data_IF_379820759813
#
_entry.id   IF_379820759813
#
_cell.length_a   1.000
_cell.length_b   1.000
_cell.length_c   1.000
_cell.angle_alpha   90.00
_cell.angle_beta   90.00
_cell.angle_gamma   90.00
#
_symmetry.space_group_name_H-M   'P 1'
#
loop_
_entity.id
_entity.type
_entity.pdbx_description
1 polymer ?
#
# COMPACT_ATOMS: atom_id res chain seq x y z
N UNK A 1 -3.05 -22.96 2.55
CA UNK A 1 -3.18 -22.27 1.02
C UNK A 1 -1.81 -21.92 -0.01
N UNK A 2 -0.76 -21.43 1.15
CA UNK A 2 0.25 -20.96 1.09
C UNK A 2 1.71 -21.89 0.15
N UNK A 3 1.36 -22.95 -0.32
CA UNK A 3 2.23 -23.59 -0.81
C UNK A 3 2.33 -23.99 -2.31
N UNK A 4 1.36 -23.17 -2.93
CA UNK A 4 1.74 -23.53 -4.51
C UNK A 4 2.45 -21.95 -4.89
N UNK A 5 2.80 -20.96 -3.91
CA UNK A 5 3.60 -20.20 -4.70
C UNK A 5 4.95 -20.08 -4.78
N UNK A 6 5.76 -21.25 -4.81
CA UNK A 6 6.98 -21.49 -5.07
C UNK A 6 7.09 -22.19 -6.50
N UNK A 7 6.20 -22.57 -7.05
CA UNK A 7 6.13 -23.91 -8.47
C UNK A 7 5.43 -23.47 -9.72
N UNK A 8 5.48 -21.88 -10.15
CA UNK A 8 5.55 -22.09 -11.50
C UNK A 8 5.66 -20.40 -12.20
N UNK A 9 7.22 -20.32 -12.40
CA UNK A 9 7.57 -18.78 -12.67
C UNK A 9 7.19 -18.32 -13.96
N UNK A 10 5.88 -18.73 -14.64
CA UNK A 10 6.24 -17.68 -15.92
C UNK A 10 4.74 -17.44 -16.21
N UNK A 11 3.82 -18.03 -16.15
CA UNK A 11 2.44 -18.10 -16.46
C UNK A 11 1.69 -17.22 -15.88
N UNK A 12 1.91 -16.91 -14.06
CA UNK A 12 1.04 -16.00 -13.02
C UNK A 12 1.58 -14.86 -13.40
N UNK A 13 2.50 -14.55 -13.90
CA UNK A 13 3.46 -13.51 -13.51
C UNK A 13 2.49 -12.19 -14.58
N UNK A 14 2.03 -12.83 -16.13
CA UNK A 14 1.08 -11.89 -16.72
C UNK A 14 -0.42 -11.89 -16.50
N UNK A 15 -1.01 -12.58 -15.54
CA UNK A 15 -2.63 -12.70 -15.40
C UNK A 15 -1.84 -11.38 -14.40
N UNK A 16 -1.10 -11.78 -13.34
CA UNK A 16 -0.72 -10.95 -11.87
C UNK A 16 -0.58 -9.30 -12.39
N UNK A 17 -0.04 -9.16 -13.57
CA UNK A 17 0.83 -7.89 -13.87
C UNK A 17 -0.54 -6.71 -13.97
N UNK A 18 -1.86 -7.37 -14.95
CA UNK A 18 -2.80 -6.68 -15.07
C UNK A 18 -3.90 -6.21 -13.91
N UNK A 19 -4.03 -7.35 -13.36
CA UNK A 19 -4.42 -6.91 -11.96
C UNK A 19 -3.24 -5.95 -11.02
N UNK A 20 -2.10 -6.01 -10.59
CA UNK A 20 -1.10 -4.81 -10.17
C UNK A 20 -1.06 -3.65 -10.68
N UNK A 21 -0.90 -3.49 -11.94
CA UNK A 21 -1.48 -2.19 -12.86
C UNK A 21 -2.64 -1.70 -12.14
N UNK A 22 -3.98 -2.17 -12.55
CA UNK A 22 -5.15 -1.96 -12.38
C UNK A 22 -5.26 -1.36 -10.99
N UNK A 23 -4.72 -2.30 -10.08
CA UNK A 23 -4.42 -1.74 -8.45
C UNK A 23 -3.88 -0.75 -8.08
N UNK A 24 -2.37 -0.64 -8.57
CA UNK A 24 -1.96 1.03 -8.80
C UNK A 24 -2.57 2.02 -9.61
N UNK A 25 -3.27 1.59 -10.60
CA UNK A 25 -4.32 2.78 -11.14
C UNK A 25 -5.62 3.63 -10.20
N UNK A 26 -6.23 2.52 -9.66
CA UNK A 26 -7.07 2.91 -8.41
C UNK A 26 -6.15 3.59 -7.50
N UNK A 27 -5.45 3.14 -6.65
CA UNK A 27 -4.43 3.70 -6.02
C UNK A 27 -4.04 5.12 -6.06
N UNK A 28 -3.51 5.18 -7.20
CA UNK A 28 -3.30 6.62 -8.13
C UNK A 28 -3.79 7.44 -7.62
N UNK A 29 -5.21 6.90 -8.67
CA UNK A 29 -6.40 7.89 -8.29
C UNK A 29 -6.77 8.47 -6.91
N UNK A 30 -6.74 7.18 -6.28
CA UNK A 30 -7.14 7.60 -4.88
C UNK A 30 -6.47 8.88 -3.81
N UNK A 31 -5.22 8.39 -4.12
CA UNK A 31 -4.04 9.33 -4.15
C UNK A 31 -4.01 10.69 -4.08
N UNK A 32 -4.31 11.27 -5.75
CA UNK A 32 -4.13 12.04 -5.98
C UNK A 32 -5.61 12.90 -5.68
N UNK A 33 -6.73 12.57 -5.25
CA UNK A 33 -7.62 13.15 -5.13
C UNK A 33 -7.95 13.12 -3.27
N UNK A 34 -7.19 12.42 -2.61
CA UNK A 34 -6.85 13.15 -0.98
C UNK A 34 -5.62 14.10 -0.82
N UNK A 35 -4.75 14.12 -2.46
CA UNK A 35 -3.99 15.00 -2.15
C UNK A 35 -4.57 16.77 -2.41
N UNK A 36 -5.18 16.45 -3.80
CA UNK A 36 -6.34 17.46 -4.18
C UNK A 36 -7.19 18.14 -2.89
N UNK A 37 -7.43 16.83 -1.65
CA UNK A 37 -8.27 17.46 -0.59
C UNK A 37 -7.96 18.37 0.19
N UNK A 38 -6.52 18.09 0.47
CA UNK A 38 -5.28 18.47 1.46
C UNK A 38 -5.35 17.36 2.69
N UNK A 39 -6.46 16.16 2.15
CA UNK A 39 -6.17 15.23 3.40
C UNK A 39 -4.90 14.26 3.02
N UNK A 40 -4.06 14.47 2.46
CA UNK A 40 -2.40 13.71 1.79
C UNK A 40 -1.38 14.75 1.68
N UNK A 41 -0.32 14.54 2.22
CA UNK A 41 0.71 15.09 2.12
C UNK A 41 0.91 14.97 0.26
N UNK A 42 1.34 16.21 -0.22
CA UNK A 42 2.47 16.29 -1.27
C UNK A 42 3.34 15.84 -2.57
N UNK A 43 4.41 14.90 -1.13
CA UNK A 43 5.46 14.92 -1.76
C UNK A 43 5.60 13.28 -1.74
N UNK A 44 4.31 12.53 -1.82
CA UNK A 44 4.08 11.16 -1.79
C UNK A 44 3.78 10.21 -2.53
N UNK A 45 4.36 9.22 -3.57
CA UNK A 45 3.77 9.02 -4.84
C UNK A 45 3.05 7.46 -5.13
N UNK A 46 2.34 7.00 -5.32
CA UNK A 46 2.04 5.54 -5.69
C UNK A 46 2.39 4.57 -4.99
N UNK A 47 4.05 4.64 -5.76
CA UNK A 47 4.96 4.06 -5.61
C UNK A 47 5.30 3.89 -4.65
N UNK A 48 5.70 4.88 -3.35
CA UNK A 48 6.06 4.54 -2.12
C UNK A 48 4.78 3.72 -1.53
N UNK A 49 3.48 4.21 -1.35
CA UNK A 49 2.44 3.46 -0.71
C UNK A 49 2.49 2.38 -1.21
N UNK A 50 2.51 1.69 -2.40
CA UNK A 50 2.72 0.19 -2.99
C UNK A 50 3.98 -0.48 -2.12
N UNK A 51 4.92 0.30 -2.59
CA UNK A 51 6.45 -0.64 -1.43
C UNK A 51 6.58 -1.02 -0.51
N UNK A 52 5.49 0.26 0.55
CA UNK A 52 5.21 0.37 2.17
C UNK A 52 4.10 -1.18 1.95
N UNK A 53 3.19 -0.98 1.50
CA UNK A 53 2.36 -2.37 1.55
C UNK A 53 2.87 -3.46 1.21
N UNK A 54 3.69 -3.95 0.42
CA UNK A 54 4.29 -4.88 -0.18
C UNK A 54 5.25 -5.06 0.95
N UNK A 55 5.98 -4.46 1.72
CA UNK A 55 6.94 -4.79 2.79
C UNK A 55 5.85 -5.46 4.26
N UNK A 56 4.96 -4.58 4.26
CA UNK A 56 3.69 -4.77 5.52
C UNK A 56 3.41 -6.30 5.08
N UNK A 57 2.97 -6.63 4.33
CA UNK A 57 2.59 -7.73 3.36
C UNK A 57 3.35 -8.58 3.95
N UNK A 58 4.60 -8.34 3.60
CA UNK A 58 5.43 -9.38 3.51
C UNK A 58 5.90 -9.92 5.24
N UNK A 59 5.94 -8.66 5.93
CA UNK A 59 5.59 -8.87 7.39
C UNK A 59 4.67 -9.81 8.09
N UNK A 60 3.53 -9.18 7.73
CA UNK A 60 2.21 -10.20 8.28
C UNK A 60 2.44 -11.84 7.84
N UNK A 61 2.75 -12.12 6.94
CA UNK A 61 2.70 -13.50 6.59
C UNK A 61 3.04 -14.58 7.39
N UNK A 62 3.75 -14.02 8.54
CA UNK A 62 4.52 -14.84 9.58
C UNK A 62 4.19 -14.69 10.81
N UNK A 63 3.20 -13.53 10.50
CA UNK A 63 2.69 -13.32 12.20
C UNK A 63 0.97 -13.72 12.93
N UNK A 64 1.44 -13.91 14.26
CA UNK A 64 0.25 -14.20 14.80
C UNK A 64 -0.39 -13.28 15.91
N UNK A 65 -0.19 -12.41 15.81
CA UNK A 65 -0.97 -10.98 15.99
C UNK A 65 -1.57 -10.67 15.11
N UNK A 66 -3.02 -11.00 15.70
CA UNK A 66 -4.25 -10.48 14.48
C UNK A 66 -4.51 -9.04 14.56
N UNK A 67 -4.07 -7.77 15.18
CA UNK A 67 -4.23 -6.70 15.23
C UNK A 67 -3.13 -5.92 15.10
N UNK A 68 -1.97 -7.04 14.44
CA UNK A 68 -0.68 -6.26 13.89
C UNK A 68 -1.19 -5.31 12.56
N UNK A 69 -1.80 -5.67 11.25
CA UNK A 69 -1.95 -5.42 10.04
C UNK A 69 -3.01 -4.09 10.51
N UNK A 70 -3.96 -3.87 11.45
CA UNK A 70 -4.86 -2.71 11.80
C UNK A 70 -3.71 -1.56 11.89
N UNK A 71 -3.27 -1.62 12.91
CA UNK A 71 -2.05 -1.25 14.06
C UNK A 71 -1.03 -0.53 12.88
N UNK A 72 -0.48 -1.04 11.91
CA UNK A 72 0.20 -0.64 10.87
C UNK A 72 -0.36 -0.23 9.95
N UNK A 73 -1.40 -0.48 9.36
CA UNK A 73 -2.05 0.65 8.48
C UNK A 73 -2.42 1.69 8.99
N UNK A 74 -3.03 1.77 10.64
CA UNK A 74 -3.29 2.72 10.76
C UNK A 74 -2.26 4.22 10.93
N UNK A 75 -0.72 3.25 11.00
CA UNK A 75 0.67 4.43 10.92
C UNK A 75 0.83 4.36 10.00
N UNK A 76 1.07 3.75 8.81
CA UNK A 76 0.62 4.23 7.51
C UNK A 76 -0.09 5.21 7.10
N UNK A 77 -1.61 4.94 7.46
CA UNK A 77 -2.90 6.59 6.93
C UNK A 77 -2.34 7.36 7.57
N UNK A 78 -1.99 7.57 9.06
CA UNK A 78 -1.28 8.73 9.88
C UNK A 78 -0.22 9.23 8.91
N UNK A 79 1.12 8.76 8.56
CA UNK A 79 1.65 9.29 8.16
C UNK A 79 1.73 9.95 6.65
N UNK A 80 0.52 9.86 6.22
CA UNK A 80 0.35 10.48 4.50
C UNK A 80 -0.55 11.20 4.78
N UNK A 81 -0.97 11.77 6.21
CA UNK A 81 -2.29 12.87 6.33
C UNK A 81 -0.76 14.20 6.24
N UNK A 82 -1.67 15.18 5.24
CA UNK A 82 -0.57 16.17 5.43
C UNK A 82 -0.90 16.93 6.76
N UNK A 83 0.26 17.10 7.37
CA UNK A 83 0.02 18.16 8.42
C UNK A 83 -0.27 19.14 7.93
N UNK A 84 -1.14 20.15 8.75
CA UNK A 84 -0.86 21.64 8.98
C UNK A 84 0.12 21.87 9.83
N UNK A 85 1.04 22.89 9.31
CA UNK A 85 1.57 23.64 9.78
C UNK A 85 1.07 24.35 10.87
N UNK A 86 1.00 24.20 12.15
CA UNK A 86 0.41 24.91 12.90
C UNK A 86 0.88 26.02 13.12
N UNK A 87 -0.07 27.63 12.54
CA UNK A 87 0.64 28.90 12.36
C UNK A 87 0.64 29.09 13.83
N UNK A 88 1.65 29.73 13.96
CA UNK A 88 2.57 30.44 14.75
C UNK A 88 2.15 31.98 15.44
#
# INVERSE_FOLDING_TARGET
>A
MIAALARSGTDVHLQHADISLDFQNVLGQLLKRAQQAGSARNDIQVTDITAMLFGIMRTLENNDDAGLSERVLSVLCEGLRNREVAGG
#
